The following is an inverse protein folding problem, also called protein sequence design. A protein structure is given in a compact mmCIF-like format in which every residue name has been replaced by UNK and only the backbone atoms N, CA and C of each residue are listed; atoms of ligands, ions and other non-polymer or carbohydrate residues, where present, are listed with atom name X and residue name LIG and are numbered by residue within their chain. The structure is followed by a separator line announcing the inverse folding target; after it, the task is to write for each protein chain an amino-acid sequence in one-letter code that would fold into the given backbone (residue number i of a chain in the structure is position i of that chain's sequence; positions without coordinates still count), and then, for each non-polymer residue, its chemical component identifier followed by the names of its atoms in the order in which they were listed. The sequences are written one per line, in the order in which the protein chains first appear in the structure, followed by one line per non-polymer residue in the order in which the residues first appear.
data_IF_477534840650
#
_entry.id   IF_477534840650
#
_cell.length_a   1.000
_cell.length_b   1.000
_cell.length_c   1.000
_cell.angle_alpha   90.00
_cell.angle_beta   90.00
_cell.angle_gamma   90.00
#
_symmetry.space_group_name_H-M   'P 1'
#
loop_
_entity.id
_entity.type
_entity.pdbx_description
1 polymer ?
#
# COMPACT_ATOMS: atom_id res chain seq x y z
N UNK A 1 17.76 4.90 19.30
CA UNK A 1 16.10 5.49 18.57
C UNK A 1 15.78 4.24 17.76
N UNK A 2 14.88 3.58 18.24
CA UNK A 2 14.48 2.44 17.23
C UNK A 2 14.06 3.55 15.05
N UNK A 3 14.65 2.07 15.13
CA UNK A 3 14.46 2.86 13.21
C UNK A 3 13.16 2.48 13.03
N UNK A 4 12.46 3.54 12.09
CA UNK A 4 11.07 3.17 11.34
C UNK A 4 11.47 2.95 10.30
N UNK A 5 10.27 2.12 9.92
CA UNK A 5 10.55 1.11 8.38
C UNK A 5 9.82 1.60 7.77
N UNK A 6 9.83 1.58 6.36
CA UNK A 6 9.05 2.56 5.41
C UNK A 6 8.82 1.88 3.86
N UNK A 7 7.86 1.43 3.80
CA UNK A 7 7.87 0.66 2.52
C UNK A 7 6.95 1.50 1.06
N UNK A 8 7.91 2.06 -0.19
CA UNK A 8 7.47 2.23 -1.45
C UNK A 8 5.93 0.92 -1.70
N UNK A 9 4.87 1.48 -1.50
CA UNK A 9 3.38 0.88 -1.88
C UNK A 9 2.82 1.31 -3.12
N UNK A 10 3.56 2.14 -3.86
CA UNK A 10 3.04 2.87 -5.13
C UNK A 10 2.94 2.08 -6.07
N UNK A 11 3.44 0.77 -6.35
CA UNK A 11 3.50 -0.37 -7.32
C UNK A 11 2.14 -1.19 -6.72
N UNK A 12 2.30 -1.92 -5.70
CA UNK A 12 1.22 -2.38 -5.16
C UNK A 12 -0.08 -1.78 -5.51
N UNK A 13 0.01 -0.45 -4.70
CA UNK A 13 -1.59 0.00 -5.53
C UNK A 13 -2.17 0.70 -6.68
N UNK A 14 -0.94 0.99 -7.13
CA UNK A 14 -1.42 0.68 -8.22
C UNK A 14 -1.88 -0.29 -9.81
N UNK A 15 -1.75 -1.63 -8.65
CA UNK A 15 -2.02 -2.73 -9.44
C UNK A 15 -3.18 -3.17 -9.43
N UNK A 16 -3.86 -2.47 -7.70
CA UNK A 16 -5.57 -3.05 -7.42
C UNK A 16 -6.50 -2.50 -8.24
N UNK A 17 -6.90 -3.84 -8.76
CA UNK A 17 -7.92 -3.49 -9.48
C UNK A 17 -7.54 -3.86 -10.71
N UNK A 18 -6.02 -4.40 -11.74
CA UNK A 18 -5.84 -4.49 -12.98
C UNK A 18 -5.54 -5.62 -13.02
N UNK A 19 -6.29 -6.95 -12.24
CA UNK A 19 -6.05 -8.20 -12.74
C UNK A 19 -5.17 -8.99 -11.34
N UNK A 20 -4.64 -10.38 -11.90
CA UNK A 20 -3.54 -10.82 -11.09
C UNK A 20 -2.48 -9.93 -10.63
N UNK A 21 -1.69 -10.56 -9.98
CA UNK A 21 -0.60 -10.13 -9.18
C UNK A 21 0.55 -10.96 -9.76
N UNK A 22 1.36 -9.45 -10.53
CA UNK A 22 2.48 -10.53 -10.92
C UNK A 22 3.60 -11.07 -9.83
N UNK A 23 4.65 -11.25 -10.26
CA UNK A 23 5.72 -11.68 -9.57
C UNK A 23 6.48 -10.75 -8.64
N UNK A 24 6.31 -9.47 -8.93
CA UNK A 24 7.30 -8.64 -8.41
C UNK A 24 6.00 -8.19 -7.00
N UNK A 25 4.77 -7.92 -7.69
CA UNK A 25 3.66 -7.70 -6.71
C UNK A 25 3.24 -8.66 -5.55
N UNK A 26 3.48 -9.88 -6.24
CA UNK A 26 3.38 -10.88 -5.07
C UNK A 26 4.43 -10.64 -3.59
N UNK A 27 5.75 -10.47 -4.14
CA UNK A 27 7.11 -10.12 -2.97
C UNK A 27 6.39 -8.86 -2.57
N UNK A 28 6.44 -7.65 -2.90
CA UNK A 28 6.29 -6.73 -2.61
C UNK A 28 4.88 -6.66 -1.28
N UNK A 29 4.02 -7.89 -1.66
CA UNK A 29 3.07 -8.07 -1.23
C UNK A 29 3.21 -8.99 0.30
N UNK A 30 4.14 -9.39 -0.18
CA UNK A 30 4.94 -10.30 1.00
C UNK A 30 5.86 -10.08 2.31
N UNK A 31 6.33 -9.23 1.42
CA UNK A 31 7.37 -7.90 2.40
C UNK A 31 6.23 -7.25 3.23
N UNK A 32 5.15 -6.79 2.81
CA UNK A 32 4.32 -5.70 3.69
C UNK A 32 3.81 -6.84 4.54
N UNK A 33 3.28 -7.84 4.21
CA UNK A 33 2.86 -8.91 5.47
C UNK A 33 3.96 -8.91 6.27
N UNK A 34 4.85 -9.55 6.40
CA UNK A 34 5.80 -9.52 6.58
C UNK A 34 6.27 -8.41 8.01
N UNK A 35 6.43 -7.12 7.42
CA UNK A 35 6.57 -5.87 8.37
C UNK A 35 5.39 -6.15 9.21
N UNK A 36 4.13 -6.03 9.06
CA UNK A 36 2.77 -5.58 9.28
C UNK A 36 2.70 -7.22 10.74
N UNK A 37 2.86 -7.90 10.61
CA UNK A 37 3.47 -9.42 11.14
C UNK A 37 4.74 -8.87 12.38
N UNK A 38 5.83 -8.19 11.95
CA UNK A 38 6.88 -7.98 12.93
C UNK A 38 7.06 -6.72 13.57
N UNK A 39 6.19 -5.43 13.06
CA UNK A 39 5.97 -4.00 13.93
C UNK A 39 5.20 -4.33 15.33
N UNK A 40 3.90 -5.52 15.00
CA UNK A 40 3.52 -5.53 16.31
C UNK A 40 4.36 -6.61 17.32
N UNK A 41 5.03 -7.34 16.35
CA UNK A 41 6.66 -7.51 17.72
C UNK A 41 7.10 -7.13 18.25
N UNK A 42 7.54 -5.94 17.48
CA UNK A 42 9.16 -5.40 17.96
C UNK A 42 8.95 -4.00 17.87
N UNK A 43 7.66 -3.28 18.18
CA UNK A 43 7.55 -2.48 18.59
C UNK A 43 8.05 -0.87 17.76
N UNK A 44 8.47 -1.27 16.34
CA UNK A 44 8.93 -0.73 15.49
C UNK A 44 7.95 -0.37 14.58
N UNK A 45 7.71 1.42 14.26
CA UNK A 45 6.95 1.95 12.79
C UNK A 45 7.36 1.31 12.08
N UNK A 46 5.91 1.21 11.19
CA UNK A 46 5.78 0.99 9.59
C UNK A 46 5.01 2.00 9.25
N UNK A 47 5.62 2.53 8.09
CA UNK A 47 4.51 3.63 6.87
C UNK A 47 5.05 2.88 5.24
N UNK A 48 4.15 3.18 5.07
CA UNK A 48 3.77 2.57 3.62
C UNK A 48 3.96 4.03 2.96
N UNK A 49 4.78 4.21 1.71
CA UNK A 49 4.62 5.51 0.65
C UNK A 49 4.01 4.94 -0.66
N UNK A 50 3.05 6.17 -0.31
CA UNK A 50 2.20 5.99 -2.29
C UNK A 50 2.19 7.40 -2.72
N UNK A 51 3.20 7.08 -3.74
CA UNK A 51 2.91 8.21 -4.56
C UNK A 51 1.73 8.39 -5.75
N UNK A 52 1.02 9.16 -5.53
CA UNK A 52 -0.03 10.02 -6.12
C UNK A 52 0.29 11.42 -6.61
N UNK A 53 -0.77 12.11 -8.07
CA UNK A 53 -0.59 12.93 -9.14
C UNK A 53 0.00 14.25 -7.95
N UNK A 54 -0.34 14.38 -6.83
CA UNK A 54 -0.03 15.31 -6.42
C UNK A 54 1.23 15.26 -5.41
N UNK A 55 1.87 14.30 -5.40
CA UNK A 55 2.89 14.18 -4.39
C UNK A 55 2.79 12.66 -3.85
N UNK A 56 3.49 12.50 -2.45
CA UNK A 56 3.12 11.39 -1.97
C UNK A 56 2.59 11.77 -0.71
N UNK A 57 1.66 10.08 -0.37
CA UNK A 57 0.70 9.74 0.61
C UNK A 57 1.62 9.00 1.80
N UNK A 58 1.73 9.27 2.99
CA UNK A 58 2.41 8.43 4.19
C UNK A 58 1.26 7.63 4.92
N UNK A 59 1.23 6.78 4.85
CA UNK A 59 0.42 5.66 5.25
C UNK A 59 1.23 5.65 6.86
N UNK A 60 0.17 5.12 8.24
CA UNK A 60 0.89 4.81 9.26
C UNK A 60 0.52 2.80 8.99
N UNK A 61 0.80 2.34 9.47
CA UNK A 61 1.14 1.21 9.98
C UNK A 61 -0.35 0.04 9.22
N UNK A 62 -1.47 1.39 10.17
CA UNK A 62 -2.94 0.65 9.89
C UNK A 62 -3.14 0.79 8.09
N UNK A 63 -2.86 2.25 7.87
CA UNK A 63 -3.42 2.25 6.70
C UNK A 63 -2.20 0.84 5.73
N UNK A 64 -1.50 0.75 5.81
CA UNK A 64 -0.27 -0.01 5.38
C UNK A 64 -1.09 -1.80 5.04
N UNK A 65 -1.45 -1.76 6.45
CA UNK A 65 -2.12 -3.06 6.65
C UNK A 65 -3.76 -3.18 5.60
N UNK A 66 -3.90 -1.84 5.76
CA UNK A 66 -5.43 -1.84 4.99
C UNK A 66 -4.91 -1.79 3.22
N UNK A 67 -3.95 -1.26 3.05
CA UNK A 67 -3.42 -1.80 1.68
C UNK A 67 -3.16 -3.29 1.42
N UNK A 68 -2.63 -3.89 2.04
CA UNK A 68 -2.38 -5.77 2.54
C UNK A 68 -3.83 -5.91 1.98
N UNK A 69 -4.70 -5.93 2.77
CA UNK A 69 -6.18 -6.04 2.90
C UNK A 69 -7.11 -6.04 1.53
N UNK A 70 -6.82 -4.87 0.69
CA UNK A 70 -7.25 -4.72 -0.64
C UNK A 70 -6.56 -5.38 -1.50
N UNK A 71 -5.13 -5.68 -1.29
CA UNK A 71 -4.49 -6.62 -2.48
C UNK A 71 -4.56 -8.42 -1.83
N UNK A 72 -5.38 -8.62 -0.61
CA UNK A 72 -5.30 -9.89 -0.76
C UNK A 72 -7.21 -10.21 -0.93
N UNK A 73 -7.30 -9.22 -2.03
CA UNK A 73 -8.68 -9.00 -1.73
C UNK A 73 -9.64 -9.89 -0.27
N UNK A 74 -9.46 -9.08 0.62
CA UNK A 74 -10.20 -9.28 2.00
C UNK A 74 -11.28 -8.47 2.07
N UNK A 75 -10.71 -7.09 1.55
CA UNK A 75 -11.81 -6.00 1.37
C UNK A 75 -11.58 -5.15 -0.51
N UNK A 76 -13.01 -5.22 -0.65
CA UNK A 76 -13.36 -4.61 -2.07
C UNK A 76 -13.00 -2.89 -2.42
N UNK A 77 -12.23 -2.82 -3.51
CA UNK A 77 -12.01 -1.80 -3.92
C UNK A 77 -13.05 -0.92 -3.63
N UNK A 78 -13.39 0.13 -3.34
CA UNK A 78 -14.20 0.92 -2.83
C UNK A 78 -14.56 1.85 -4.67
N UNK A 79 -15.58 2.40 -5.20
CA UNK A 79 -15.38 2.97 -6.16
C UNK A 79 -14.56 4.38 -5.73
N UNK A 80 -13.96 4.61 -6.80
CA UNK A 80 -13.25 6.02 -6.46
C UNK A 80 -13.93 7.64 -6.53
N UNK A 81 -13.99 8.21 -5.58
CA UNK A 81 -15.10 9.58 -5.15
C UNK A 81 -14.78 10.42 -6.52
N UNK A 82 -15.79 11.34 -6.68
CA UNK A 82 -15.68 12.04 -7.69
C UNK A 82 -14.12 12.83 -7.99
N UNK A 83 -13.65 13.49 -6.88
CA UNK A 83 -12.21 14.00 -6.55
C UNK A 83 -11.20 12.85 -6.65
N UNK A 84 -11.10 12.04 -6.52
CA UNK A 84 -10.47 11.00 -7.17
C UNK A 84 -10.27 10.37 -8.39
N UNK A 85 -11.62 10.78 -8.91
CA UNK A 85 -11.35 10.73 -10.38
C UNK A 85 -10.86 11.51 -11.12
N UNK A 86 -11.28 13.00 -10.79
CA UNK A 86 -10.25 14.32 -10.97
C UNK A 86 -8.30 14.36 -10.91
N UNK A 87 -8.45 13.86 -9.79
CA UNK A 87 -7.17 13.84 -9.12
C UNK A 87 -5.95 12.79 -9.62
N UNK A 88 -6.94 11.72 -10.48
CA UNK A 88 -6.15 10.38 -10.51
C UNK A 88 -5.27 10.48 -11.39
N UNK A 89 -3.90 9.97 -10.83
CA UNK A 89 -2.86 9.72 -11.61
C UNK A 89 -3.02 9.59 -13.47
N UNK A 90 -2.47 9.83 -14.13
CA UNK A 90 -2.60 9.19 -15.66
C UNK A 90 -1.20 8.40 -15.34
N UNK A 91 -1.55 6.76 -15.84
CA UNK A 91 -0.04 6.10 -16.11
C UNK A 91 0.02 6.73 -17.41
N UNK A 92 1.88 6.62 -17.79
CA UNK A 92 2.03 6.87 -18.96
C UNK A 92 1.64 5.76 -19.81
#
# INVERSE_FOLDING_TARGET
MPAARLLDLTRLVSRLGRGALTGVDRVELAYLDHFIAGDAHQGLPLFGLVRTAWGHLLLDGRGAAGVAALAHGQQPLRRASGIARLLGRKDP
#
